data_IF_820583887884
#
_entry.id   IF_820583887884
#
_cell.length_a   1.000
_cell.length_b   1.000
_cell.length_c   1.000
_cell.angle_alpha   90.00
_cell.angle_beta   90.00
_cell.angle_gamma   90.00
#
_symmetry.space_group_name_H-M   'P 1'
#
loop_
_entity.id
_entity.type
_entity.pdbx_description
1 polymer ?
#
# COMPACT_ATOMS: atom_id res chain seq x y z
N UNK A 1 8.28 3.52 17.78
CA UNK A 1 6.90 2.94 17.67
C UNK A 1 6.31 1.43 16.93
N UNK A 2 6.23 0.59 17.25
CA UNK A 2 6.23 -0.83 15.71
C UNK A 2 4.82 -0.72 15.68
N UNK A 3 4.15 -0.59 14.75
CA UNK A 3 3.05 -1.21 14.82
C UNK A 3 2.51 -1.92 13.47
N UNK A 4 3.24 -3.30 13.92
CA UNK A 4 3.05 -4.49 12.61
C UNK A 4 4.02 -4.50 11.53
N UNK A 5 5.16 -4.28 11.83
CA UNK A 5 5.75 -4.85 10.32
C UNK A 5 5.80 -6.63 10.52
N UNK A 6 5.26 -7.13 9.42
CA UNK A 6 5.68 -8.29 9.57
C UNK A 6 6.64 -8.67 9.19
N UNK A 7 7.39 -9.99 9.33
CA UNK A 7 8.58 -10.16 8.62
C UNK A 7 8.07 -11.65 7.60
N UNK A 8 8.68 -11.83 6.63
CA UNK A 8 8.58 -13.01 5.93
C UNK A 8 9.60 -13.83 5.75
N UNK A 9 9.26 -15.04 6.95
CA UNK A 9 9.82 -15.99 7.33
C UNK A 9 10.72 -16.77 5.90
N UNK A 10 10.75 -16.75 5.00
CA UNK A 10 11.48 -17.07 3.73
C UNK A 10 12.32 -16.41 2.80
N UNK A 11 12.38 -14.51 3.33
CA UNK A 11 12.92 -13.93 2.22
C UNK A 11 13.53 -12.92 3.58
N UNK A 12 12.93 -12.80 4.98
CA UNK A 12 13.45 -12.17 5.70
C UNK A 12 12.76 -10.52 5.82
N UNK A 13 12.32 -10.09 4.70
CA UNK A 13 12.15 -9.25 4.49
C UNK A 13 10.73 -8.87 5.26
N UNK A 14 10.90 -7.31 5.87
CA UNK A 14 9.90 -6.63 6.33
C UNK A 14 8.70 -6.45 5.15
N UNK A 15 7.22 -6.35 5.46
CA UNK A 15 6.40 -5.90 4.87
C UNK A 15 4.85 -6.23 5.61
N UNK A 16 3.94 -5.09 4.93
CA UNK A 16 2.84 -4.68 5.35
C UNK A 16 1.69 -5.56 4.94
N UNK A 17 0.54 -5.87 5.59
CA UNK A 17 -0.40 -6.61 5.03
C UNK A 17 -1.66 -5.58 4.98
N UNK A 18 -2.19 -4.93 3.99
CA UNK A 18 -3.66 -4.54 3.68
C UNK A 18 -4.63 -5.03 3.67
N UNK A 19 -5.59 -4.76 4.08
CA UNK A 19 -7.23 -5.64 3.39
C UNK A 19 -7.57 -4.29 2.82
N UNK A 20 -7.82 -4.36 1.61
CA UNK A 20 -8.66 -3.71 0.53
C UNK A 20 -10.22 -3.82 0.89
N UNK A 21 -10.89 -3.13 0.75
CA UNK A 21 -12.55 -3.54 1.00
C UNK A 21 -13.35 -2.59 -0.22
N UNK A 22 -13.92 -2.87 -1.25
CA UNK A 22 -14.46 -1.73 -1.84
C UNK A 22 -15.96 -1.08 -1.66
N UNK A 23 -16.24 -0.29 -1.27
CA UNK A 23 -17.60 0.28 -0.96
C UNK A 23 -19.00 -0.18 -1.67
N UNK A 24 -19.78 -1.06 -1.54
CA UNK A 24 -20.86 -0.73 -1.86
C UNK A 24 -21.38 0.40 -2.79
N UNK A 25 -21.42 1.36 -2.08
CA UNK A 25 -22.23 3.12 -2.73
C UNK A 25 -21.19 3.48 -3.48
N UNK A 26 -20.21 3.54 -3.44
CA UNK A 26 -19.23 3.75 -4.63
C UNK A 26 -19.01 3.12 -5.79
N UNK A 27 -19.26 1.94 -5.72
CA UNK A 27 -19.87 1.21 -6.97
C UNK A 27 -21.09 1.20 -7.51
N UNK A 28 -22.35 2.03 -6.71
CA UNK A 28 -22.81 2.52 -7.22
C UNK A 28 -22.78 3.63 -8.33
N UNK A 29 -22.08 4.31 -7.65
CA UNK A 29 -21.71 5.67 -8.86
C UNK A 29 -20.94 5.24 -9.75
N UNK A 30 -19.97 3.93 -10.11
CA UNK A 30 -19.68 3.68 -11.17
C UNK A 30 -20.66 3.37 -12.14
N UNK A 31 -21.04 3.67 -12.58
CA UNK A 31 -22.57 3.11 -13.42
C UNK A 31 -21.85 2.13 -14.96
N UNK A 32 -20.91 2.74 -15.08
CA UNK A 32 -20.19 1.24 -16.13
C UNK A 32 -19.60 0.63 -15.64
N UNK A 33 -19.14 0.23 -14.29
CA UNK A 33 -18.35 -0.86 -14.05
C UNK A 33 -18.93 -2.36 -13.03
N UNK A 34 -19.60 -2.70 -13.23
CA UNK A 34 -20.22 -3.94 -13.09
C UNK A 34 -18.95 -5.43 -12.44
N UNK A 35 -18.79 -5.24 -11.11
CA UNK A 35 -18.10 -6.46 -10.41
C UNK A 35 -18.44 -7.98 -10.52
N UNK A 36 -17.79 -9.08 -11.32
CA UNK A 36 -18.28 -10.33 -11.13
C UNK A 36 -16.98 -11.14 -10.49
N UNK A 37 -17.55 -12.21 -9.52
CA UNK A 37 -16.69 -13.21 -9.06
C UNK A 37 -15.72 -13.44 -10.08
N UNK A 38 -14.43 -13.46 -9.97
CA UNK A 38 -13.11 -14.15 -10.88
C UNK A 38 -12.90 -12.92 -11.60
N UNK A 39 -13.44 -11.58 -11.61
CA UNK A 39 -12.54 -10.36 -12.47
C UNK A 39 -11.18 -10.32 -11.49
N UNK A 40 -10.52 -9.91 -12.59
CA UNK A 40 -9.30 -9.54 -12.11
C UNK A 40 -9.03 -7.98 -11.71
N UNK A 41 -8.29 -7.81 -10.67
CA UNK A 41 -8.74 -6.35 -9.89
C UNK A 41 -7.06 -6.23 -9.78
N UNK A 42 -6.56 -4.87 -9.87
CA UNK A 42 -5.25 -4.58 -9.28
C UNK A 42 -5.21 -3.05 -8.67
N UNK A 43 -4.48 -3.51 -7.41
CA UNK A 43 -4.41 -2.97 -6.45
C UNK A 43 -3.07 -1.60 -6.17
N UNK A 44 -3.04 -0.55 -6.77
CA UNK A 44 -1.83 0.38 -6.55
C UNK A 44 -2.03 0.97 -5.27
N UNK A 45 -0.52 0.88 -4.47
CA UNK A 45 -0.57 1.63 -3.03
C UNK A 45 0.38 2.74 -3.66
N UNK A 46 0.45 3.46 -3.82
CA UNK A 46 1.01 5.35 -3.51
C UNK A 46 1.70 5.29 -2.16
N UNK A 47 2.88 4.73 -2.06
CA UNK A 47 3.56 5.17 -0.41
C UNK A 47 3.81 6.09 -0.54
N UNK A 48 3.95 7.39 -1.36
CA UNK A 48 4.51 8.83 -1.30
C UNK A 48 5.44 9.42 -2.33
N UNK A 49 5.46 10.31 -2.54
CA UNK A 49 6.04 11.02 -3.54
C UNK A 49 7.71 11.00 -2.75
N UNK A 50 8.61 10.68 -3.05
CA UNK A 50 10.40 10.82 -2.67
C UNK A 50 10.76 11.65 -3.63
N UNK A 51 10.92 12.44 -3.17
CA UNK A 51 12.22 13.63 -3.50
C UNK A 51 13.41 13.54 -3.94
N UNK A 52 14.23 13.73 -4.92
CA UNK A 52 15.62 13.49 -4.43
C UNK A 52 16.81 14.37 -3.23
N UNK A 53 15.80 15.02 -2.99
CA UNK A 53 16.03 15.84 -1.32
C UNK A 53 15.47 14.60 -0.20
N UNK A 54 14.27 14.52 -0.69
CA UNK A 54 14.67 13.35 1.23
C UNK A 54 15.23 12.12 0.81
N UNK A 55 15.89 11.41 -0.03
CA UNK A 55 16.81 10.79 -0.28
C UNK A 55 18.72 10.90 0.41
N UNK A 56 18.45 12.79 0.16
CA UNK A 56 19.81 13.12 0.59
C UNK A 56 19.83 13.15 1.75
N UNK A 57 18.60 13.67 2.48
CA UNK A 57 18.38 14.05 4.31
C UNK A 57 18.04 12.91 4.92
N UNK A 58 17.71 11.97 4.20
CA UNK A 58 17.55 10.58 5.01
C UNK A 58 18.43 10.29 5.89
N UNK A 59 19.87 10.21 5.48
CA UNK A 59 20.93 9.74 6.85
C UNK A 59 20.93 10.89 8.00
N UNK A 60 21.00 11.96 7.50
CA UNK A 60 20.40 13.36 8.59
C UNK A 60 19.49 13.30 9.44
N UNK A 61 18.48 12.70 9.16
CA UNK A 61 16.91 12.11 9.64
C UNK A 61 17.13 10.94 10.35
N UNK A 62 17.87 9.88 9.99
CA UNK A 62 18.13 8.70 10.81
C UNK A 62 19.45 8.40 11.43
N UNK A 63 19.75 9.57 12.03
CA UNK A 63 20.95 9.74 12.81
C UNK A 63 20.05 9.89 14.16
N UNK A 64 20.42 9.57 15.77
CA UNK A 64 19.85 9.52 16.97
C UNK A 64 20.23 11.07 17.63
#
# INVERSE_FOLDING_TARGET
MSADRLTDEKTGEPYFRAKVKVDTADLAELHDVRLFPGMPAEVMILTGEHTLFDYMLAPVQASP
#
